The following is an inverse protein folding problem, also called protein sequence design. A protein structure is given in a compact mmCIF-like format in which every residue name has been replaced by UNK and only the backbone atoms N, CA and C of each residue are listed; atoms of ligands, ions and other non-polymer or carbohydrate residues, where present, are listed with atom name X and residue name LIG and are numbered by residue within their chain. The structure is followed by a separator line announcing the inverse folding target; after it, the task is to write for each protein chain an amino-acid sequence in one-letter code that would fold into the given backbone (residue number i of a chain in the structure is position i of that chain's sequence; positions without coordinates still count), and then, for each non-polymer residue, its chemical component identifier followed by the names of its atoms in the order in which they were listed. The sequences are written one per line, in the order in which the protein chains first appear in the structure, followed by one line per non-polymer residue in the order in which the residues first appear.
data_IF_906026244465
#
_entry.id   IF_906026244465
#
_cell.length_a   1.000
_cell.length_b   1.000
_cell.length_c   1.000
_cell.angle_alpha   90.00
_cell.angle_beta   90.00
_cell.angle_gamma   90.00
#
_symmetry.space_group_name_H-M   'P 1'
#
loop_
_entity.id
_entity.type
_entity.pdbx_description
1 polymer ?
#
# COMPACT_ATOMS: atom_id res chain seq x y z
N UNK A 1 -12.41 -34.96 19.98
CA UNK A 1 -11.12 -34.89 20.85
C UNK A 1 -11.37 -36.51 21.38
N UNK A 2 -9.87 -37.27 22.00
CA UNK A 2 -9.63 -38.50 22.20
C UNK A 2 -10.51 -38.61 23.91
N UNK A 3 -10.89 -39.56 24.29
CA UNK A 3 -11.13 -38.91 25.41
C UNK A 3 -10.09 -38.66 26.48
N UNK A 4 -8.67 -39.36 27.05
CA UNK A 4 -7.81 -39.37 27.79
C UNK A 4 -7.18 -37.73 27.63
N UNK A 5 -7.42 -37.09 26.27
CA UNK A 5 -7.15 -35.49 26.24
C UNK A 5 -8.88 -34.63 26.71
N UNK A 6 -9.34 -35.25 26.67
CA UNK A 6 -10.68 -34.60 27.55
C UNK A 6 -10.17 -34.61 29.07
N UNK A 7 -10.30 -35.59 29.31
CA UNK A 7 -9.70 -35.76 30.77
C UNK A 7 -8.89 -35.37 31.37
N UNK A 8 -7.55 -35.01 30.23
CA UNK A 8 -6.47 -34.43 30.96
C UNK A 8 -6.68 -32.43 30.84
N UNK A 9 -7.66 -32.59 30.14
CA UNK A 9 -8.10 -30.81 30.02
C UNK A 9 -9.01 -30.53 31.11
N UNK A 10 -9.79 -31.45 31.61
CA UNK A 10 -10.52 -30.96 32.35
C UNK A 10 -9.93 -31.15 34.13
N UNK A 11 -9.22 -32.21 34.06
CA UNK A 11 -8.07 -31.95 35.65
C UNK A 11 -7.29 -30.79 35.45
N UNK A 12 -6.68 -30.64 34.04
CA UNK A 12 -6.08 -28.73 34.57
C UNK A 12 -6.65 -27.80 34.31
N UNK A 13 -7.75 -27.51 33.68
CA UNK A 13 -8.85 -26.42 34.30
C UNK A 13 -9.58 -26.74 35.55
N UNK A 14 -9.11 -27.08 36.13
CA UNK A 14 -9.68 -27.53 37.50
C UNK A 14 -11.22 -27.60 37.46
N UNK A 15 -11.86 -28.47 36.57
CA UNK A 15 -13.54 -28.37 36.34
C UNK A 15 -14.41 -27.54 36.39
N UNK A 16 -13.60 -26.49 35.62
CA UNK A 16 -14.05 -25.00 36.00
C UNK A 16 -15.04 -24.85 34.75
N UNK A 17 -14.93 -25.65 33.91
CA UNK A 17 -16.01 -25.25 32.97
C UNK A 17 -15.97 -26.24 31.55
N UNK A 18 -16.49 -26.85 30.89
CA UNK A 18 -16.36 -27.29 29.19
C UNK A 18 -15.71 -26.47 28.20
N UNK A 19 -16.34 -25.46 28.69
CA UNK A 19 -15.45 -24.04 27.40
C UNK A 19 -13.46 -23.69 28.31
N UNK A 20 -13.62 -23.84 29.55
CA UNK A 20 -12.16 -23.41 29.85
C UNK A 20 -11.19 -25.13 29.12
N UNK A 21 -11.88 -26.66 29.50
CA UNK A 21 -11.39 -27.27 29.26
C UNK A 21 -11.62 -27.31 27.47
N UNK A 22 -12.08 -26.97 26.94
CA UNK A 22 -12.08 -26.66 25.42
C UNK A 22 -11.32 -25.52 24.52
N UNK A 23 -10.71 -24.44 25.20
CA UNK A 23 -9.99 -23.88 25.14
C UNK A 23 -8.44 -24.35 25.47
N UNK A 24 -8.32 -24.69 26.77
CA UNK A 24 -7.07 -25.61 26.78
C UNK A 24 -6.71 -27.16 25.68
N UNK A 25 -7.59 -27.73 25.38
CA UNK A 25 -7.24 -28.51 24.61
C UNK A 25 -7.10 -27.80 23.34
N UNK A 26 -7.59 -26.95 22.60
CA UNK A 26 -6.98 -26.24 21.13
C UNK A 26 -5.75 -25.32 21.31
N UNK A 27 -5.24 -24.87 22.66
CA UNK A 27 -4.09 -24.44 22.69
C UNK A 27 -2.99 -25.02 23.03
N UNK A 28 -3.08 -26.43 23.32
CA UNK A 28 -2.67 -27.51 23.63
C UNK A 28 -2.70 -28.67 22.37
N UNK A 29 -3.22 -28.42 21.00
CA UNK A 29 -3.53 -29.99 20.20
C UNK A 29 -2.65 -30.05 19.51
N UNK A 30 -1.37 -29.29 19.54
CA UNK A 30 0.07 -29.82 18.73
C UNK A 30 1.26 -30.62 20.15
N UNK A 31 0.85 -30.26 21.25
CA UNK A 31 2.07 -31.14 21.87
C UNK A 31 1.77 -32.82 21.77
N UNK A 32 2.95 -33.12 21.55
CA UNK A 32 2.91 -35.10 21.17
C UNK A 32 2.53 -35.88 22.32
N UNK A 33 2.85 -34.80 23.56
CA UNK A 33 2.53 -35.85 25.30
C UNK A 33 1.13 -35.34 25.48
N UNK A 34 0.13 -35.28 24.33
CA UNK A 34 -2.00 -35.02 25.05
C UNK A 34 -2.37 -36.72 25.03
N UNK A 35 -1.53 -37.15 24.03
CA UNK A 35 -1.79 -38.73 23.32
C UNK A 35 -1.32 -39.67 24.79
N UNK A 36 -0.28 -39.27 25.75
CA UNK A 36 -0.17 -40.13 26.67
C UNK A 36 -0.90 -40.05 27.98
N UNK A 37 -1.25 -41.55 28.59
CA UNK A 37 -2.17 -41.24 29.13
C UNK A 37 -2.20 -40.56 30.72
N UNK A 38 -3.28 -39.96 30.62
CA UNK A 38 -3.28 -39.18 31.72
C UNK A 38 -4.22 -39.76 32.97
N UNK A 39 -3.15 -40.40 33.92
CA UNK A 39 -3.61 -41.05 35.49
C UNK A 39 -4.28 -39.58 36.10
N UNK A 40 -5.19 -39.55 36.09
CA UNK A 40 -5.85 -38.60 37.16
C UNK A 40 -5.55 -38.90 38.52
N UNK A 41 -5.02 -38.46 39.51
CA UNK A 41 -4.70 -39.30 40.67
C UNK A 41 -6.03 -38.96 41.47
N UNK A 42 -6.75 -40.18 41.77
CA UNK A 42 -7.53 -41.00 41.94
C UNK A 42 -7.09 -41.61 44.08
N UNK A 43 -7.17 -40.39 44.60
CA UNK A 43 -6.99 -41.21 46.22
C UNK A 43 -8.61 -41.99 46.76
N UNK A 44 -7.89 -42.50 48.03
CA UNK A 44 -6.29 -42.82 48.54
C UNK A 44 -6.56 -44.49 49.01
N UNK A 45 -5.21 -45.19 48.89
CA UNK A 45 -4.81 -46.41 48.96
C UNK A 45 -3.62 -46.53 49.23
N UNK A 46 -3.15 -47.31 50.35
CA UNK A 46 -1.65 -46.72 50.98
C UNK A 46 -0.50 -48.00 50.30
N UNK A 47 0.57 -47.41 50.93
CA UNK A 47 1.77 -48.11 50.92
C UNK A 47 2.74 -48.38 49.40
N UNK A 48 4.14 -48.32 50.19
CA UNK A 48 4.87 -48.57 48.86
C UNK A 48 5.58 -46.82 47.97
N UNK A 49 6.39 -46.11 48.64
CA UNK A 49 7.83 -45.94 48.42
C UNK A 49 8.62 -46.37 46.92
N UNK A 50 9.20 -45.74 46.81
CA UNK A 50 10.05 -44.84 46.94
C UNK A 50 10.89 -43.87 45.88
N UNK A 51 11.41 -42.31 46.12
CA UNK A 51 12.44 -41.87 46.17
C UNK A 51 12.30 -40.93 44.65
N UNK A 52 13.18 -40.02 44.47
CA UNK A 52 13.88 -38.48 44.59
C UNK A 52 14.03 -37.37 43.58
N UNK A 53 13.99 -36.34 44.09
CA UNK A 53 14.10 -34.81 45.03
C UNK A 53 13.97 -33.90 44.55
N UNK A 54 13.78 -32.68 44.86
CA UNK A 54 13.21 -32.42 46.12
C UNK A 54 13.09 -31.24 46.66
N UNK A 55 13.19 -30.52 47.70
CA UNK A 55 13.07 -28.68 48.04
C UNK A 55 11.61 -27.86 48.26
N UNK A 56 11.08 -27.94 48.71
CA UNK A 56 10.21 -26.62 49.49
C UNK A 56 11.24 -25.77 50.54
N UNK A 57 10.29 -25.06 51.36
CA UNK A 57 9.19 -24.15 51.50
C UNK A 57 9.11 -22.90 51.13
N UNK A 58 7.52 -22.17 51.35
CA UNK A 58 7.17 -21.49 53.07
C UNK A 58 5.60 -21.68 52.85
N UNK A 59 5.51 -21.18 54.59
CA UNK A 59 4.31 -22.02 55.04
C UNK A 59 3.01 -20.29 55.07
N UNK A 60 1.98 -20.85 54.75
CA UNK A 60 0.84 -20.57 56.00
C UNK A 60 -0.86 -20.91 55.78
N UNK A 61 -0.68 -21.64 57.42
CA UNK A 61 -1.48 -21.77 58.22
C UNK A 61 -3.11 -21.40 57.77
N UNK A 62 -4.29 -21.98 57.36
CA UNK A 62 -5.49 -21.65 57.28
C UNK A 62 -6.73 -22.42 57.96
N UNK A 63 -7.12 -22.84 59.14
CA UNK A 63 -8.12 -24.04 58.46
C UNK A 63 -9.76 -23.78 59.12
N UNK A 64 -10.40 -24.24 58.74
CA UNK A 64 -11.91 -24.19 59.16
C UNK A 64 -12.85 -25.14 57.94
N UNK A 65 -13.83 -25.89 58.46
CA UNK A 65 -14.20 -26.46 59.82
C UNK A 65 -15.88 -26.64 59.69
N UNK A 66 -15.62 -28.25 59.94
CA UNK A 66 -17.47 -28.48 60.10
C UNK A 66 -18.46 -28.83 58.88
N UNK A 67 -18.53 -30.15 58.34
CA UNK A 67 -19.54 -31.06 58.03
C UNK A 67 -20.78 -30.53 57.84
N UNK A 68 -21.62 -30.62 56.39
CA UNK A 68 -22.67 -31.15 56.47
C UNK A 68 -23.28 -32.10 55.50
N UNK A 69 -24.04 -33.18 55.36
CA UNK A 69 -24.21 -34.00 54.75
C UNK A 69 -25.53 -33.50 53.85
N UNK A 70 -25.76 -33.99 52.73
CA UNK A 70 -27.15 -34.89 52.00
C UNK A 70 -27.55 -33.54 51.20
N UNK A 71 -27.12 -32.53 50.41
CA UNK A 71 -28.13 -31.86 49.28
C UNK A 71 -27.81 -33.03 48.20
N UNK A 72 -29.44 -33.33 48.40
CA UNK A 72 -29.86 -34.46 47.12
C UNK A 72 -30.15 -33.67 46.16
N UNK A 73 -29.33 -33.68 44.86
CA UNK A 73 -29.22 -33.27 43.97
C UNK A 73 -30.07 -33.95 43.17
N UNK A 74 -31.69 -33.64 43.00
CA UNK A 74 -32.97 -34.41 42.36
C UNK A 74 -32.03 -34.71 40.58
N UNK A 75 -31.81 -36.60 40.18
CA UNK A 75 -31.46 -36.08 39.08
C UNK A 75 -32.51 -35.95 38.25
N UNK A 76 -31.70 -35.03 37.64
CA UNK A 76 -32.20 -34.43 36.59
C UNK A 76 -32.71 -35.01 35.41
N UNK A 77 -34.01 -35.35 34.72
CA UNK A 77 -34.42 -36.32 34.41
C UNK A 77 -33.43 -36.64 33.47
N UNK A 78 -33.69 -38.19 32.56
CA UNK A 78 -32.97 -38.68 31.63
C UNK A 78 -32.95 -37.80 30.01
N UNK A 79 -34.33 -36.92 29.85
CA UNK A 79 -34.87 -36.66 29.35
C UNK A 79 -33.92 -35.05 29.24
N UNK A 80 -34.67 -34.77 30.07
CA UNK A 80 -33.79 -33.15 30.40
C UNK A 80 -31.98 -32.87 30.09
N UNK A 81 -31.47 -34.23 30.33
CA UNK A 81 -30.09 -34.51 30.04
C UNK A 81 -30.36 -34.40 28.22
N UNK A 82 -30.95 -35.19 27.85
CA UNK A 82 -30.86 -35.30 26.54
C UNK A 82 -31.08 -33.99 25.50
N UNK A 83 -31.88 -33.30 25.94
CA UNK A 83 -32.08 -31.96 25.32
C UNK A 83 -31.14 -31.27 25.83
N UNK A 84 -30.18 -31.01 27.30
CA UNK A 84 -29.51 -29.93 27.19
C UNK A 84 -27.92 -30.62 26.25
N UNK A 85 -27.78 -32.06 26.31
CA UNK A 85 -26.97 -32.19 25.24
C UNK A 85 -26.96 -32.06 23.82
N UNK A 86 -28.31 -32.02 23.63
CA UNK A 86 -28.58 -31.89 21.88
C UNK A 86 -28.84 -30.32 21.89
N UNK A 87 -28.64 -29.52 22.63
CA UNK A 87 -28.53 -28.17 22.36
C UNK A 87 -26.94 -27.84 22.56
N UNK A 88 -26.31 -28.35 23.04
CA UNK A 88 -24.71 -28.32 23.04
C UNK A 88 -24.61 -28.63 21.74
N UNK A 89 -24.80 -29.69 21.00
CA UNK A 89 -24.52 -30.37 19.46
C UNK A 89 -24.71 -29.27 18.75
N UNK A 90 -26.04 -28.49 18.82
CA UNK A 90 -26.68 -27.46 18.11
C UNK A 90 -25.77 -26.24 17.88
N UNK A 91 -25.80 -25.75 19.54
CA UNK A 91 -24.62 -24.75 19.20
C UNK A 91 -23.24 -25.22 18.97
N UNK A 92 -22.48 -25.86 19.02
CA UNK A 92 -20.89 -26.19 18.61
C UNK A 92 -20.74 -26.74 16.76
N UNK A 93 -22.12 -27.19 16.42
CA UNK A 93 -22.52 -26.95 15.27
C UNK A 93 -22.39 -25.30 14.43
N UNK A 94 -23.59 -24.46 14.90
CA UNK A 94 -23.42 -23.34 14.99
C UNK A 94 -22.26 -22.76 14.93
N UNK A 95 -21.51 -22.90 15.95
CA UNK A 95 -20.11 -22.32 15.94
C UNK A 95 -19.29 -22.79 14.83
N UNK A 96 -19.25 -24.38 14.55
CA UNK A 96 -18.29 -24.49 13.43
C UNK A 96 -19.10 -23.99 12.07
N UNK A 97 -19.68 -24.39 11.71
CA UNK A 97 -20.62 -23.81 10.90
C UNK A 97 -19.82 -22.09 10.37
N UNK A 98 -20.40 -21.43 11.85
CA UNK A 98 -19.60 -20.06 11.41
C UNK A 98 -18.39 -19.65 11.42
N UNK A 99 -17.40 -20.45 11.48
CA UNK A 99 -16.25 -20.46 11.66
C UNK A 99 -15.80 -21.14 10.18
N UNK A 100 -16.07 -22.21 9.84
CA UNK A 100 -15.39 -22.52 8.02
C UNK A 100 -16.54 -21.62 7.52
N UNK A 101 -17.95 -20.91 7.12
CA UNK A 101 -18.00 -19.81 6.49
C UNK A 101 -17.29 -18.50 6.51
N UNK A 102 -16.65 -17.95 7.82
CA UNK A 102 -15.30 -17.31 7.55
C UNK A 102 -14.22 -17.07 7.56
N UNK A 103 -13.86 -18.81 7.54
CA UNK A 103 -12.41 -19.43 6.95
C UNK A 103 -12.29 -19.10 5.84
N UNK A 104 -13.68 -19.55 5.27
CA UNK A 104 -13.71 -19.60 3.81
C UNK A 104 -13.86 -18.69 3.17
N UNK A 105 -14.25 -17.34 4.07
CA UNK A 105 -14.30 -15.60 3.52
C UNK A 105 -13.22 -15.38 3.25
N UNK A 106 -12.34 -15.41 4.45
CA UNK A 106 -11.17 -15.34 4.39
C UNK A 106 -9.70 -15.63 3.73
N UNK A 107 -10.28 -17.04 2.86
CA UNK A 107 -9.23 -17.36 1.60
C UNK A 107 -9.53 -16.86 0.79
N UNK A 108 -10.93 -16.66 0.74
CA UNK A 108 -11.27 -15.92 -0.92
C UNK A 108 -10.87 -14.50 -1.00
N UNK A 109 -10.93 -13.80 0.35
CA UNK A 109 -10.54 -12.44 0.38
C UNK A 109 -9.05 -12.59 0.02
N UNK A 110 -8.04 -13.28 0.82
CA UNK A 110 -6.75 -13.14 1.23
C UNK A 110 -6.20 -13.14 -0.77
N UNK A 111 -6.69 -14.48 -1.39
CA UNK A 111 -7.29 -14.72 -2.95
C UNK A 111 -7.58 -13.47 -3.98
N UNK A 112 -8.53 -12.64 -3.52
CA UNK A 112 -9.00 -11.43 -4.38
C UNK A 112 -7.74 -10.21 -3.84
N UNK A 113 -7.78 -9.78 -2.79
CA UNK A 113 -6.22 -9.32 -2.33
C UNK A 113 -5.04 -9.28 -3.33
N UNK A 114 -4.67 -10.59 -3.27
CA UNK A 114 -3.25 -11.08 -3.97
C UNK A 114 -3.50 -10.78 -5.73
N UNK A 115 -4.80 -10.65 -6.27
CA UNK A 115 -5.13 -10.21 -7.57
C UNK A 115 -5.28 -8.84 -7.58
N UNK A 116 -6.17 -8.66 -6.85
CA UNK A 116 -6.26 -6.62 -6.50
C UNK A 116 -5.06 -6.51 -6.44
N UNK A 117 -3.91 -6.76 -5.91
CA UNK A 117 -2.43 -5.93 -5.45
C UNK A 117 -1.48 -6.36 -7.20
N UNK A 118 -1.82 -7.34 -7.73
CA UNK A 118 -1.53 -7.55 -9.08
C UNK A 118 -1.84 -6.41 -10.13
N UNK A 119 -3.01 -6.55 -10.10
CA UNK A 119 -4.17 -5.41 -11.08
C UNK A 119 -3.50 -4.31 -10.81
N UNK A 120 -3.59 -3.58 -9.34
CA UNK A 120 -3.16 -2.22 -8.83
C UNK A 120 -1.77 -2.25 -9.49
N UNK A 121 -0.78 -2.76 -9.22
CA UNK A 121 0.72 -2.95 -9.97
C UNK A 121 0.79 -2.51 -11.74
N UNK A 122 -0.57 -2.62 -12.39
CA UNK A 122 -0.09 -2.76 -13.74
C UNK A 122 -1.36 -1.68 -14.05
N UNK A 123 -2.25 -0.77 -13.31
CA UNK A 123 -2.86 0.40 -13.00
C UNK A 123 -2.25 1.23 -13.03
N UNK A 124 -1.09 1.14 -12.06
CA UNK A 124 -0.21 1.95 -11.30
C UNK A 124 0.82 2.76 -12.69
N UNK A 125 1.15 1.52 -13.17
CA UNK A 125 1.91 1.69 -14.34
C UNK A 125 1.41 2.75 -16.13
N UNK A 126 0.36 2.04 -15.92
CA UNK A 126 -0.51 2.57 -17.05
C UNK A 126 -1.02 3.91 -16.55
N UNK A 127 -1.56 4.16 -15.13
CA UNK A 127 -1.44 5.61 -14.91
C UNK A 127 -0.39 6.47 -15.25
N UNK A 128 0.84 5.77 -14.53
CA UNK A 128 1.91 6.94 -14.82
C UNK A 128 2.02 6.98 -16.29
N UNK A 129 1.80 6.45 -17.17
CA UNK A 129 2.21 6.64 -18.61
C UNK A 129 1.61 7.63 -19.54
N UNK A 130 -0.12 7.63 -19.39
CA UNK A 130 -1.02 8.47 -18.63
C UNK A 130 -1.23 9.79 -18.32
N UNK A 131 -0.49 9.73 -17.18
CA UNK A 131 -0.58 11.59 -16.21
C UNK A 131 0.92 11.95 -17.05
N UNK A 132 2.22 11.18 -17.94
CA UNK A 132 3.10 11.67 -18.34
C UNK A 132 2.43 12.37 -19.91
N UNK A 133 1.97 11.84 -20.70
CA UNK A 133 1.21 12.33 -21.84
C UNK A 133 0.34 13.02 -21.41
N UNK A 134 -0.51 12.77 -20.28
CA UNK A 134 -1.65 14.35 -20.31
C UNK A 134 -0.75 15.32 -19.84
N UNK A 135 0.33 15.55 -18.63
CA UNK A 135 0.85 16.72 -18.75
C UNK A 135 1.55 17.48 -19.99
N UNK A 136 2.39 16.48 -20.59
CA UNK A 136 3.04 17.41 -21.93
C UNK A 136 1.65 17.72 -22.83
N UNK A 137 0.89 16.91 -23.22
CA UNK A 137 -0.57 17.57 -23.33
C UNK A 137 -0.90 19.40 -23.15
N UNK A 138 -0.89 19.24 -21.85
CA UNK A 138 -1.36 20.50 -20.54
C UNK A 138 -0.36 21.35 -21.09
N UNK A 139 1.04 21.12 -20.72
CA UNK A 139 2.22 22.02 -21.13
C UNK A 139 1.83 22.81 -22.30
N UNK A 140 2.07 22.08 -23.38
CA UNK A 140 1.45 22.26 -24.81
C UNK A 140 0.51 22.97 -25.21
N UNK A 141 -0.48 22.72 -24.06
CA UNK A 141 -1.86 24.27 -23.99
C UNK A 141 -1.39 25.50 -23.16
N UNK A 142 -0.55 25.56 -22.40
CA UNK A 142 -0.64 26.34 -21.83
C UNK A 142 0.64 27.11 -21.73
N UNK A 143 1.81 26.76 -22.87
CA UNK A 143 2.51 27.19 -23.97
C UNK A 143 1.77 28.27 -24.95
N UNK A 144 1.11 27.64 -25.41
CA UNK A 144 -0.02 28.35 -26.60
C UNK A 144 -0.47 29.04 -25.99
N UNK A 145 -1.15 29.02 -24.88
CA UNK A 145 -2.12 30.16 -23.84
C UNK A 145 -0.81 31.49 -23.55
N UNK A 146 0.15 30.97 -23.10
CA UNK A 146 1.00 32.15 -22.80
C UNK A 146 1.89 32.49 -23.75
N UNK A 147 2.39 31.85 -25.06
CA UNK A 147 2.61 32.74 -26.29
C UNK A 147 1.77 33.99 -26.53
N UNK A 148 0.42 33.34 -26.56
CA UNK A 148 -1.04 34.55 -27.22
C UNK A 148 -1.00 35.61 -26.43
N UNK A 149 -1.30 35.23 -24.93
CA UNK A 149 -0.69 36.59 -23.76
C UNK A 149 0.59 37.38 -24.38
N UNK A 150 1.28 36.57 -24.75
CA UNK A 150 2.99 37.69 -24.77
C UNK A 150 2.77 38.10 -25.75
N UNK A 151 2.00 37.76 -26.97
CA UNK A 151 1.90 38.55 -28.33
C UNK A 151 0.87 39.57 -28.60
N UNK A 152 -0.12 39.52 -27.53
CA UNK A 152 -1.02 40.59 -27.37
C UNK A 152 -0.42 41.77 -26.00
N UNK A 153 0.50 41.16 -24.96
CA UNK A 153 1.58 41.99 -24.72
C UNK A 153 2.14 43.31 -25.00
N UNK A 154 2.60 42.12 -26.56
CA UNK A 154 3.41 43.28 -27.21
C UNK A 154 3.02 43.80 -28.37
N UNK A 155 1.84 43.56 -28.93
CA UNK A 155 1.20 44.29 -29.92
C UNK A 155 0.30 45.67 -28.68
N UNK A 156 0.04 45.64 -27.08
CA UNK A 156 -0.58 46.58 -26.41
C UNK A 156 0.41 47.73 -26.21
N UNK A 157 1.87 47.30 -26.07
CA UNK A 157 2.73 47.97 -26.19
C UNK A 157 2.85 48.91 -27.27
N UNK A 158 3.09 48.10 -28.51
CA UNK A 158 3.21 48.84 -29.94
C UNK A 158 1.99 49.79 -30.19
N UNK A 159 0.95 49.27 -30.22
CA UNK A 159 -0.24 50.12 -29.84
C UNK A 159 -0.20 51.38 -28.85
N UNK A 160 0.11 51.28 -27.79
CA UNK A 160 0.47 52.22 -26.85
C UNK A 160 1.52 53.09 -27.53
N UNK A 161 2.52 52.58 -27.50
CA UNK A 161 3.99 53.79 -28.26
C UNK A 161 3.49 54.37 -29.59
N UNK A 162 2.54 53.60 -30.48
CA UNK A 162 1.96 54.42 -31.42
C UNK A 162 0.96 55.86 -31.50
N UNK A 163 0.20 54.98 -30.31
CA UNK A 163 -0.99 56.56 -29.70
C UNK A 163 -0.41 57.24 -29.39
N UNK A 164 0.98 56.95 -28.55
CA UNK A 164 1.82 58.26 -27.76
C UNK A 164 2.45 59.57 -28.74
N UNK A 165 2.89 58.57 -29.86
CA UNK A 165 3.99 59.38 -30.73
C UNK A 165 2.80 59.40 -31.52
N UNK A 166 1.94 59.49 -32.23
CA UNK A 166 0.53 60.01 -32.80
C UNK A 166 -0.23 61.57 -32.27
N UNK A 167 -0.35 61.14 -30.19
CA UNK A 167 -0.26 62.45 -30.04
C UNK A 167 0.21 63.58 -30.03
N UNK A 168 1.60 63.36 -29.93
CA UNK A 168 3.08 63.94 -29.77
C UNK A 168 3.39 64.71 -31.13
N UNK A 169 3.42 63.82 -32.02
CA UNK A 169 3.98 64.24 -33.76
C UNK A 169 2.87 64.70 -34.43
N UNK A 170 1.39 64.37 -33.70
CA UNK A 170 0.28 65.16 -34.51
C UNK A 170 0.10 66.58 -33.93
N UNK A 171 1.16 66.79 -32.86
CA UNK A 171 0.75 68.45 -32.43
C UNK A 171 2.09 69.07 -32.80
N UNK A 172 3.00 68.44 -33.73
CA UNK A 172 4.78 68.98 -33.31
C UNK A 172 5.11 69.14 -34.95
N UNK A 173 3.96 68.69 -35.87
CA UNK A 173 4.28 68.90 -37.44
C UNK A 173 3.87 69.76 -37.81
N UNK A 174 4.80 71.42 -37.28
CA UNK A 174 5.31 72.01 -37.97
C UNK A 174 6.48 72.93 -37.70
N UNK A 175 7.06 73.23 -38.91
CA UNK A 175 8.66 73.73 -38.49
C UNK A 175 9.91 72.86 -38.35
N UNK A 176 10.23 72.25 -39.26
CA UNK A 176 11.19 73.13 -39.74
C UNK A 176 12.03 72.48 -41.37
N UNK A 177 12.25 72.78 -42.06
CA UNK A 177 12.86 72.19 -43.54
C UNK A 177 14.27 72.82 -43.91
N UNK A 178 15.67 72.84 -43.47
CA UNK A 178 16.88 73.28 -44.14
C UNK A 178 17.92 72.58 -44.60
N UNK A 179 17.97 72.77 -45.76
CA UNK A 179 19.67 72.08 -46.09
C UNK A 179 20.86 72.02 -45.93
N UNK A 180 21.93 71.19 -46.76
CA UNK A 180 23.00 71.37 -46.41
C UNK A 180 23.77 70.25 -47.18
N UNK A 181 24.56 70.87 -47.64
CA UNK A 181 25.16 69.98 -48.72
C UNK A 181 26.41 69.10 -48.98
N UNK A 182 26.05 68.27 -50.12
CA UNK A 182 27.26 67.36 -50.79
C UNK A 182 27.96 66.60 -50.81
N UNK A 183 28.42 65.73 -51.61
CA UNK A 183 29.62 64.86 -51.78
C UNK A 183 30.23 63.75 -50.65
N UNK A 184 29.62 62.31 -50.62
CA UNK A 184 30.76 61.46 -50.95
C UNK A 184 29.93 60.40 -51.43
N UNK A 185 30.53 60.07 -52.72
CA UNK A 185 30.36 58.29 -53.47
C UNK A 185 30.45 57.34 -52.94
N UNK A 186 29.31 56.48 -53.09
CA UNK A 186 29.40 55.24 -52.47
C UNK A 186 30.24 54.76 -53.66
N UNK A 187 31.50 54.33 -53.31
CA UNK A 187 32.06 53.30 -54.36
C UNK A 187 31.47 51.83 -54.31
N UNK A 188 30.91 51.71 -55.69
CA UNK A 188 30.36 50.48 -55.57
C UNK A 188 31.50 49.30 -55.80
N UNK A 189 31.41 48.33 -54.57
CA UNK A 189 31.90 47.23 -54.11
C UNK A 189 30.70 46.17 -54.60
N UNK A 190 31.03 45.74 -55.78
CA UNK A 190 30.20 44.40 -56.37
C UNK A 190 30.24 43.73 -55.60
N UNK A 191 29.27 43.28 -54.49
CA UNK A 191 29.04 41.94 -53.55
C UNK A 191 28.34 40.90 -54.93
N UNK A 192 28.88 39.87 -55.14
CA UNK A 192 28.42 39.20 -56.27
C UNK A 192 26.89 38.43 -55.15
N UNK A 193 25.85 38.45 -55.76
CA UNK A 193 24.71 38.06 -55.51
C UNK A 193 24.51 36.31 -55.26
N UNK A 194 24.26 36.16 -53.90
CA UNK A 194 23.64 34.87 -53.79
C UNK A 194 22.61 34.87 -53.65
N UNK A 195 22.24 33.95 -54.24
CA UNK A 195 20.64 34.11 -54.31
C UNK A 195 20.63 32.78 -53.11
N UNK A 196 19.28 33.11 -52.78
CA UNK A 196 19.07 31.63 -51.62
C UNK A 196 19.30 30.47 -52.07
N UNK A 197 20.35 30.22 -51.05
CA UNK A 197 20.96 28.62 -51.56
C UNK A 197 19.69 27.52 -51.63
N UNK A 198 19.03 27.08 -53.04
CA UNK A 198 18.54 25.89 -53.42
C UNK A 198 18.99 24.77 -53.00
N UNK A 199 18.36 23.78 -52.11
CA UNK A 199 18.55 22.93 -51.78
C UNK A 199 19.14 21.84 -52.66
N UNK A 200 20.99 22.21 -52.67
CA UNK A 200 21.03 21.07 -53.21
C UNK A 200 21.61 19.77 -52.21
N UNK A 201 21.00 18.77 -53.09
CA UNK A 201 20.94 17.04 -52.63
C UNK A 201 21.96 16.78 -52.61
N UNK A 202 23.24 16.34 -51.90
CA UNK A 202 24.16 15.80 -51.60
C UNK A 202 24.37 14.73 -51.57
N UNK A 203 24.51 13.36 -52.41
CA UNK A 203 24.62 12.19 -52.31
C UNK A 203 26.28 11.39 -51.48
N UNK A 204 27.03 12.15 -52.09
CA UNK A 204 28.19 12.06 -50.67
C UNK A 204 28.65 13.30 -50.34
N UNK A 205 29.66 12.97 -49.06
CA UNK A 205 30.45 14.00 -48.61
C UNK A 205 31.67 13.30 -48.30
N UNK A 206 32.86 14.46 -47.61
CA UNK A 206 33.89 13.85 -47.30
C UNK A 206 33.80 14.95 -46.05
N UNK A 207 33.73 13.97 -45.02
CA UNK A 207 34.29 14.08 -43.40
C UNK A 207 35.75 14.16 -43.17
N UNK A 208 36.11 15.42 -42.19
CA UNK A 208 37.16 15.44 -42.13
C UNK A 208 37.21 15.84 -40.25
N UNK A 209 37.61 14.33 -39.91
CA UNK A 209 37.65 14.41 -38.56
C UNK A 209 39.13 15.03 -37.56
N UNK A 210 39.02 16.30 -36.71
CA UNK A 210 40.17 16.76 -36.27
C UNK A 210 40.15 16.15 -34.87
N UNK A 211 41.13 15.76 -34.23
CA UNK A 211 41.13 15.14 -33.58
C UNK A 211 41.68 15.87 -32.38
N UNK A 212 42.22 15.50 -30.74
CA UNK A 212 42.95 16.35 -29.83
C UNK A 212 43.96 16.69 -29.71
N UNK A 213 44.85 15.88 -30.50
CA UNK A 213 46.20 16.68 -31.08
C UNK A 213 46.27 17.69 -32.23
N UNK A 214 44.98 18.05 -32.51
CA UNK A 214 45.39 18.70 -33.73
C UNK A 214 45.43 18.00 -35.30
N UNK A 215 45.74 16.82 -35.35
CA UNK A 215 46.05 15.98 -36.27
C UNK A 215 44.54 15.77 -36.94
N UNK A 216 44.46 15.84 -38.50
CA UNK A 216 43.32 15.62 -39.14
C UNK A 216 42.91 14.48 -40.03
N UNK A 217 42.34 13.31 -39.77
CA UNK A 217 41.59 12.15 -40.45
C UNK A 217 41.05 12.44 -41.61
N UNK A 218 41.26 12.10 -42.82
CA UNK A 218 40.25 12.70 -43.65
C UNK A 218 39.83 11.58 -45.02
#
# INVERSE_FOLDING_TARGET
FPQNRAEKALALTGNQGIEQAMDWLVEHENDPNLDDPFAAPQGPVPDAEESAKGTTPDSAQGGSGELAEGEMQRPLTEEEKQEQTKRMMELIYQKQKEREEREKRETIEREKQRRKQGQELLLIRQKLQEDEMKKLAEERRKEKMEEKLAKQRVREKIEHDRAERAKKFGCSSATQASPLPDQMEPVLISSPSQEAPVKREYDQCKIQVRLLDGTSLT
#
